data_IF_408281604651
#
_entry.id   IF_408281604651
#
_cell.length_a   1.000
_cell.length_b   1.000
_cell.length_c   1.000
_cell.angle_alpha   90.00
_cell.angle_beta   90.00
_cell.angle_gamma   90.00
#
_symmetry.space_group_name_H-M   'P 1'
#
loop_
_entity.id
_entity.type
_entity.pdbx_description
1 polymer ?
#
# COMPACT_ATOMS: atom_id res chain seq x y z
N UNK A 1 -12.99 42.15 -29.22
CA UNK A 1 -12.52 41.05 -30.08
C UNK A 1 -10.88 41.32 -30.69
N UNK A 2 -10.76 42.99 -30.49
CA UNK A 2 -9.06 43.26 -30.96
C UNK A 2 -8.07 43.04 -29.42
N UNK A 3 -8.89 42.86 -28.19
CA UNK A 3 -7.96 42.95 -26.71
C UNK A 3 -7.42 41.27 -26.90
N UNK A 4 -8.31 40.64 -27.14
CA UNK A 4 -7.79 38.97 -27.49
C UNK A 4 -7.11 38.31 -28.22
N UNK A 5 -7.00 38.88 -29.55
CA UNK A 5 -5.87 39.17 -30.46
C UNK A 5 -4.49 39.89 -30.04
N UNK A 6 -4.18 41.02 -29.53
CA UNK A 6 -3.28 41.24 -29.12
C UNK A 6 -2.62 40.80 -27.75
N UNK A 7 -3.99 40.20 -26.67
CA UNK A 7 -2.83 39.41 -25.84
C UNK A 7 -2.46 38.16 -26.55
N UNK A 8 -2.94 37.43 -27.71
CA UNK A 8 -2.51 36.21 -28.14
C UNK A 8 -1.08 36.43 -29.31
N UNK A 9 -1.09 37.37 -29.62
CA UNK A 9 0.07 38.24 -30.19
C UNK A 9 1.25 38.26 -29.16
N UNK A 10 1.00 39.18 -27.89
CA UNK A 10 2.25 39.17 -26.83
C UNK A 10 2.58 37.69 -26.16
N UNK A 11 1.63 36.67 -26.05
CA UNK A 11 1.93 35.70 -25.77
C UNK A 11 2.72 34.98 -26.53
N UNK A 12 2.61 34.48 -27.65
CA UNK A 12 3.10 33.82 -28.67
C UNK A 12 4.29 34.91 -29.26
N UNK A 13 4.44 36.22 -29.15
CA UNK A 13 5.84 36.32 -29.19
C UNK A 13 7.06 36.59 -28.11
N UNK A 14 6.18 36.51 -27.06
CA UNK A 14 7.18 36.23 -25.69
C UNK A 14 7.57 34.54 -25.51
N UNK A 15 6.71 33.85 -26.19
CA UNK A 15 7.17 32.38 -26.36
C UNK A 15 8.01 32.16 -27.04
N UNK A 16 8.20 32.91 -28.46
CA UNK A 16 9.22 32.50 -29.45
C UNK A 16 10.39 33.27 -28.98
N UNK A 17 10.58 34.28 -28.35
CA UNK A 17 11.27 35.33 -27.80
C UNK A 17 12.19 34.58 -26.35
N UNK A 18 11.46 34.05 -25.91
CA UNK A 18 11.79 32.65 -24.63
C UNK A 18 12.85 31.12 -25.35
N UNK A 19 11.85 31.12 -26.72
CA UNK A 19 12.54 29.88 -27.37
C UNK A 19 14.11 30.19 -28.05
N UNK A 20 13.80 31.59 -28.65
CA UNK A 20 15.61 31.75 -29.02
C UNK A 20 16.56 32.32 -28.28
N UNK A 21 15.80 32.58 -26.86
CA UNK A 21 17.00 33.02 -25.90
C UNK A 21 17.80 31.85 -25.52
N UNK A 22 16.58 30.46 -25.00
CA UNK A 22 16.97 29.21 -24.96
C UNK A 22 17.97 28.36 -26.08
N UNK A 23 17.68 28.85 -27.58
CA UNK A 23 18.28 27.93 -28.64
C UNK A 23 19.76 28.39 -28.13
N UNK A 24 20.12 29.96 -27.61
CA UNK A 24 21.42 30.21 -27.83
C UNK A 24 21.95 30.30 -26.29
N UNK A 25 21.47 29.33 -25.08
CA UNK A 25 22.17 29.11 -24.30
C UNK A 25 22.39 28.12 -23.98
N UNK A 26 21.97 26.65 -24.98
CA UNK A 26 22.72 25.34 -25.02
C UNK A 26 21.99 24.61 -23.52
N UNK A 27 21.46 25.25 -22.65
CA UNK A 27 21.23 24.37 -21.60
C UNK A 27 19.93 23.78 -21.73
N UNK A 28 19.44 22.09 -21.24
CA UNK A 28 18.68 21.12 -21.55
C UNK A 28 17.51 22.01 -20.91
N UNK A 29 16.32 21.74 -21.45
CA UNK A 29 15.12 22.16 -20.58
C UNK A 29 14.66 21.55 -19.41
N UNK A 30 14.92 21.87 -18.19
CA UNK A 30 14.32 21.41 -17.31
C UNK A 30 13.38 22.18 -16.79
N UNK A 31 11.91 20.88 -17.05
CA UNK A 31 11.04 21.26 -16.74
C UNK A 31 10.99 21.35 -14.85
N UNK A 32 11.07 22.40 -14.35
CA UNK A 32 10.62 21.81 -12.51
C UNK A 32 9.38 22.06 -12.19
N UNK A 33 8.60 20.67 -12.63
CA UNK A 33 7.79 20.35 -12.08
C UNK A 33 7.26 21.10 -11.06
N UNK A 34 6.52 21.81 -10.40
CA UNK A 34 6.16 23.07 -9.36
C UNK A 34 5.00 22.40 -8.31
N UNK A 35 4.82 21.03 -9.21
CA UNK A 35 3.71 20.14 -8.03
C UNK A 35 4.64 19.53 -7.04
N UNK A 36 5.96 18.58 -7.66
CA UNK A 36 6.56 17.89 -7.49
C UNK A 36 7.61 18.24 -6.85
N UNK A 37 7.92 19.96 -6.85
CA UNK A 37 9.02 20.44 -5.94
C UNK A 37 8.27 20.86 -4.68
N UNK A 38 6.73 21.36 -4.80
CA UNK A 38 6.27 21.38 -3.45
C UNK A 38 5.80 20.47 -2.88
N UNK A 39 5.87 18.87 -3.03
CA UNK A 39 5.33 17.68 -2.77
C UNK A 39 6.92 16.92 -1.88
N UNK A 40 8.08 17.38 -2.70
CA UNK A 40 9.66 16.91 -2.27
C UNK A 40 9.29 18.11 -0.85
N UNK A 41 9.77 19.00 -1.13
CA UNK A 41 9.93 20.54 -0.02
C UNK A 41 8.81 19.94 1.03
N UNK A 42 7.75 19.15 1.29
CA UNK A 42 6.83 18.50 2.65
C UNK A 42 8.27 17.72 3.39
N UNK A 43 8.89 16.23 2.61
CA UNK A 43 9.50 15.69 3.35
C UNK A 43 10.69 16.08 3.25
N UNK A 44 11.64 17.06 2.74
CA UNK A 44 12.90 17.32 3.08
C UNK A 44 13.14 18.67 3.60
N UNK A 45 12.24 20.02 3.86
CA UNK A 45 12.46 20.98 4.33
C UNK A 45 12.39 20.88 6.14
N UNK A 46 12.86 21.32 6.75
CA UNK A 46 13.06 21.63 8.34
C UNK A 46 12.44 23.08 8.49
N UNK A 47 11.90 22.98 9.42
CA UNK A 47 11.29 24.33 10.17
C UNK A 47 11.77 24.52 11.59
N UNK A 48 12.97 25.53 11.10
CA UNK A 48 13.89 25.68 12.30
C UNK A 48 13.31 26.19 13.43
N UNK A 49 12.55 26.98 13.61
CA UNK A 49 12.12 27.69 14.32
C UNK A 49 11.07 26.50 15.12
N UNK A 50 10.68 25.43 14.83
CA UNK A 50 9.74 24.47 15.88
C UNK A 50 10.81 23.27 16.23
N UNK A 51 12.09 23.80 15.63
CA UNK A 51 13.11 22.40 15.52
C UNK A 51 14.02 22.69 17.13
N UNK A 52 14.13 24.05 17.10
CA UNK A 52 15.12 25.01 17.74
C UNK A 52 14.30 24.71 19.00
N UNK A 53 12.76 25.33 18.97
CA UNK A 53 12.42 25.58 20.21
C UNK A 53 12.07 23.98 20.99
N UNK A 54 12.00 23.09 20.26
CA UNK A 54 11.44 21.52 21.28
C UNK A 54 12.87 21.16 21.76
N UNK A 55 14.09 21.64 20.85
CA UNK A 55 15.46 20.83 21.01
C UNK A 55 16.29 21.66 22.27
N UNK A 56 15.81 23.14 22.32
CA UNK A 56 16.20 24.20 23.21
C UNK A 56 17.66 24.64 22.96
N UNK A 57 18.01 24.39 21.48
CA UNK A 57 19.26 24.75 21.36
C UNK A 57 19.46 25.59 19.80
N UNK A 58 19.99 26.21 19.33
CA UNK A 58 20.49 26.79 18.04
C UNK A 58 20.87 25.46 16.98
N UNK A 59 19.88 25.49 15.76
CA UNK A 59 19.91 24.48 14.95
C UNK A 59 20.31 25.31 13.55
N UNK A 60 20.45 26.60 13.60
CA UNK A 60 20.60 27.15 12.21
C UNK A 60 21.58 26.45 11.09
N UNK A 61 22.85 26.10 11.62
CA UNK A 61 24.06 25.39 11.01
C UNK A 61 23.77 24.31 11.07
N UNK A 62 22.81 23.62 11.43
CA UNK A 62 22.94 22.10 11.18
C UNK A 62 21.74 22.12 9.95
N UNK A 63 20.98 23.18 9.82
CA UNK A 63 19.68 23.14 8.86
C UNK A 63 20.05 22.17 7.56
N UNK A 64 21.23 23.49 6.79
CA UNK A 64 21.52 22.57 5.18
C UNK A 64 21.85 21.12 5.27
N UNK A 65 22.24 20.70 6.37
CA UNK A 65 22.76 19.04 6.27
C UNK A 65 21.87 18.27 6.78
N UNK A 66 20.39 18.74 7.40
CA UNK A 66 19.42 17.97 7.64
C UNK A 66 18.21 17.77 6.80
N UNK A 67 18.54 18.92 5.74
CA UNK A 67 17.70 18.51 4.79
C UNK A 67 18.15 18.22 3.47
N UNK A 68 19.73 18.17 3.03
CA UNK A 68 20.39 17.27 2.61
C UNK A 68 20.40 16.07 2.75
N UNK A 69 20.11 15.52 4.09
CA UNK A 69 20.25 14.35 4.37
C UNK A 69 18.67 14.06 4.16
N UNK A 70 17.71 14.66 4.59
CA UNK A 70 16.55 14.00 4.45
C UNK A 70 15.87 14.24 2.51
N UNK A 71 16.77 14.81 1.71
CA UNK A 71 16.31 14.88 0.19
C UNK A 71 17.00 13.60 -0.26
N UNK A 72 18.29 13.27 0.23
CA UNK A 72 19.04 11.94 -0.05
C UNK A 72 18.46 10.87 -0.01
N UNK A 73 17.51 10.82 0.98
CA UNK A 73 16.37 9.71 1.69
C UNK A 73 14.86 9.47 1.47
N UNK A 74 15.01 10.84 0.23
CA UNK A 74 13.09 11.45 -0.10
C UNK A 74 12.42 10.23 -0.45
N UNK A 75 12.51 9.27 -1.54
CA UNK A 75 11.94 8.08 -1.75
C UNK A 75 11.15 7.40 -0.66
N UNK A 76 12.21 7.03 0.45
CA UNK A 76 12.09 5.66 1.55
C UNK A 76 11.21 6.87 2.80
N UNK A 77 11.71 8.45 3.03
CA UNK A 77 10.92 8.94 3.76
C UNK A 77 9.23 9.40 3.34
N UNK A 78 9.47 9.44 1.99
CA UNK A 78 7.91 9.64 1.72
C UNK A 78 7.46 8.48 1.66
N UNK A 79 7.78 7.65 0.97
CA UNK A 79 7.11 5.92 1.41
C UNK A 79 6.84 5.53 2.99
N UNK A 80 7.45 5.73 3.83
CA UNK A 80 7.31 5.63 5.31
C UNK A 80 6.26 6.19 5.36
N UNK A 81 5.69 7.94 5.37
CA UNK A 81 4.83 8.45 5.99
C UNK A 81 3.53 8.45 5.22
N UNK A 82 3.54 8.37 4.03
CA UNK A 82 2.81 7.46 3.46
C UNK A 82 1.88 6.47 4.07
N UNK A 83 2.75 5.28 4.42
CA UNK A 83 2.30 3.88 4.69
C UNK A 83 2.01 4.29 6.19
N UNK A 84 2.39 5.11 7.17
CA UNK A 84 1.40 5.58 8.38
C UNK A 84 0.39 6.19 8.87
N UNK A 85 0.73 7.04 7.41
CA UNK A 85 -0.43 8.26 6.92
C UNK A 85 -1.79 8.00 6.75
N UNK A 86 -1.36 6.78 6.23
CA UNK A 86 -2.71 6.11 5.53
C UNK A 86 -3.27 4.73 6.12
N UNK A 87 -2.54 4.56 7.00
CA UNK A 87 -3.18 3.08 7.87
C UNK A 87 -4.42 3.01 8.50
N UNK A 88 -5.10 3.85 8.98
CA UNK A 88 -6.31 4.17 9.28
C UNK A 88 -7.09 5.47 8.70
N UNK A 89 -8.41 5.00 8.41
CA UNK A 89 -9.37 5.95 7.67
C UNK A 89 -9.23 7.58 6.95
N UNK A 90 -7.70 8.07 6.10
CA UNK A 90 -8.12 9.19 6.55
C UNK A 90 -6.92 9.73 5.38
N UNK A 91 -6.35 10.80 5.24
CA UNK A 91 -6.07 11.56 3.53
C UNK A 91 -4.45 11.58 4.30
N UNK A 92 -3.55 10.67 3.50
CA UNK A 92 -2.05 10.60 2.74
C UNK A 92 -1.54 11.65 3.22
N UNK A 93 -1.85 12.67 3.79
CA UNK A 93 -1.46 13.92 3.56
C UNK A 93 -0.63 14.42 4.95
N UNK A 94 -1.60 13.65 6.15
CA UNK A 94 -1.31 13.87 7.51
C UNK A 94 -1.43 12.56 8.65
N UNK A 95 -0.97 13.08 9.18
CA UNK A 95 -0.51 11.53 10.38
C UNK A 95 -1.30 11.78 11.57
N UNK A 96 -2.25 11.14 12.11
CA UNK A 96 -2.90 11.25 13.70
C UNK A 96 -1.71 11.02 14.77
N UNK A 97 -1.93 11.46 15.82
CA UNK A 97 -1.29 11.05 16.88
C UNK A 97 -0.87 9.56 17.14
N UNK A 98 -2.02 8.89 16.72
CA UNK A 98 -1.77 7.26 17.03
C UNK A 98 -1.18 6.45 16.07
N UNK A 99 -0.91 7.19 14.51
CA UNK A 99 -0.63 6.67 13.43
C UNK A 99 1.37 6.76 14.14
N UNK A 100 1.18 8.26 14.36
CA UNK A 100 2.81 8.71 14.99
C UNK A 100 3.02 7.77 15.64
N UNK A 101 2.71 7.39 16.98
CA UNK A 101 2.69 6.84 17.89
C UNK A 101 3.29 5.28 17.50
N UNK A 102 2.30 4.99 16.50
CA UNK A 102 2.19 3.64 15.78
C UNK A 102 3.99 3.50 14.74
N UNK A 103 4.29 4.51 14.31
CA UNK A 103 5.39 4.82 13.44
C UNK A 103 6.60 4.50 14.36
N UNK A 104 6.40 5.31 15.55
CA UNK A 104 7.51 5.12 16.64
C UNK A 104 7.61 4.13 17.04
N UNK A 105 7.05 3.57 17.71
CA UNK A 105 6.85 1.59 18.08
C UNK A 105 7.40 0.90 16.96
N UNK A 106 7.07 0.68 16.12
CA UNK A 106 7.96 -0.04 14.66
C UNK A 106 9.10 0.53 14.22
N UNK A 107 9.52 1.69 14.72
CA UNK A 107 10.94 1.89 14.12
C UNK A 107 11.61 1.92 15.53
N UNK A 108 11.22 1.13 16.91
CA UNK A 108 11.88 1.30 17.77
C UNK A 108 12.61 2.40 18.93
N UNK A 109 11.62 3.18 18.64
CA UNK A 109 12.19 4.56 19.42
C UNK A 109 11.34 5.08 20.78
N UNK A 110 10.58 4.45 20.76
CA UNK A 110 9.75 4.60 22.24
C UNK A 110 10.50 3.86 23.35
N UNK A 111 11.05 5.05 24.27
CA UNK A 111 11.75 4.33 25.43
C UNK A 111 11.41 4.99 26.56
N UNK A 112 12.02 4.08 27.64
CA UNK A 112 11.48 4.99 28.83
C UNK A 112 11.73 6.51 28.98
N UNK A 113 12.27 6.87 28.23
CA UNK A 113 12.60 8.93 28.59
C UNK A 113 11.83 8.92 27.43
N UNK A 114 11.59 8.56 26.26
CA UNK A 114 10.46 8.87 25.14
C UNK A 114 9.06 8.01 24.93
N UNK A 115 8.45 8.26 26.71
CA UNK A 115 7.44 7.39 26.52
C UNK A 115 6.33 8.36 25.88
N UNK A 116 4.88 7.81 25.76
CA UNK A 116 3.84 8.59 25.46
C UNK A 116 3.31 9.37 25.41
N UNK A 117 3.67 10.06 27.04
CA UNK A 117 3.54 11.51 27.38
C UNK A 117 4.51 12.22 26.70
N UNK A 118 5.27 12.22 26.81
CA UNK A 118 6.35 12.96 26.07
C UNK A 118 6.23 13.09 24.72
N UNK A 119 5.79 11.71 23.81
CA UNK A 119 5.38 12.26 22.55
C UNK A 119 4.19 13.07 22.31
N UNK A 120 3.41 12.92 23.11
CA UNK A 120 1.88 13.54 22.97
C UNK A 120 2.27 14.91 23.27
N UNK A 121 3.45 15.36 24.00
CA UNK A 121 3.85 16.81 24.34
C UNK A 121 4.10 17.63 23.24
N UNK A 122 5.44 16.67 22.56
CA UNK A 122 5.83 17.12 21.37
C UNK A 122 4.95 17.06 19.86
N UNK A 123 4.17 16.25 20.10
CA UNK A 123 3.22 16.23 19.03
C UNK A 123 1.89 17.53 19.02
N UNK A 124 2.16 17.87 20.47
CA UNK A 124 1.24 19.10 20.40
C UNK A 124 1.61 20.55 19.87
N UNK A 125 2.50 20.30 20.75
CA UNK A 125 3.61 21.45 20.22
C UNK A 125 3.80 21.89 19.06
N UNK A 126 3.73 20.75 18.10
CA UNK A 126 4.54 21.09 16.80
C UNK A 126 3.24 21.21 15.44
N UNK A 127 2.35 20.93 16.39
CA UNK A 127 0.87 21.21 16.09
C UNK A 127 0.13 22.29 16.34
N UNK A 128 0.29 23.00 17.62
CA UNK A 128 -0.01 24.44 17.90
C UNK A 128 0.15 25.52 17.13
N UNK A 129 -1.02 25.79 15.99
CA UNK A 129 -1.02 26.86 15.22
C UNK A 129 -1.25 27.80 16.45
N UNK A 130 -0.39 28.94 16.77
CA UNK A 130 -0.75 30.34 17.87
C UNK A 130 -2.34 30.32 18.32
N UNK A 131 -2.83 29.68 19.13
CA UNK A 131 -4.32 29.99 19.51
C UNK A 131 -4.12 30.12 20.76
N UNK A 132 -3.93 30.70 21.50
CA UNK A 132 -4.29 30.32 23.45
C UNK A 132 -5.07 30.35 23.83
N UNK A 133 -5.99 29.38 23.85
CA UNK A 133 -7.33 28.72 24.49
C UNK A 133 -7.53 27.59 24.74
N UNK A 134 -6.62 26.68 25.33
CA UNK A 134 -7.06 25.56 25.86
C UNK A 134 -6.37 24.88 27.03
N UNK A 135 -7.20 25.15 28.52
CA UNK A 135 -6.73 24.94 29.56
C UNK A 135 -7.33 23.53 29.37
N UNK A 136 -5.96 22.70 29.68
CA UNK A 136 -5.83 21.37 29.34
C UNK A 136 -6.07 20.97 31.35
N UNK A 137 -6.84 20.64 31.78
CA UNK A 137 -7.55 20.02 32.86
C UNK A 137 -7.01 18.59 32.78
N UNK A 138 -5.59 17.96 33.36
CA UNK A 138 -5.07 16.85 33.26
C UNK A 138 -4.81 16.56 35.20
N UNK A 139 -6.26 16.01 35.73
CA UNK A 139 -5.83 15.32 36.72
C UNK A 139 -5.07 14.31 36.55
N UNK A 140 -3.92 13.86 36.94
CA UNK A 140 -3.14 12.88 37.61
C UNK A 140 -1.57 13.02 37.63
N UNK A 141 -1.11 13.24 38.75
CA UNK A 141 -0.39 12.80 39.97
C UNK A 141 0.22 11.45 39.22
N UNK A 142 1.07 11.92 38.57
CA UNK A 142 2.93 11.37 38.32
C UNK A 142 3.78 12.01 38.68
N UNK A 143 5.04 11.75 39.37
CA UNK A 143 6.12 12.29 40.02
C UNK A 143 6.73 13.02 38.88
N UNK A 144 7.52 14.16 38.89
CA UNK A 144 8.63 14.62 38.14
C UNK A 144 10.05 14.45 38.06
N UNK A 145 10.15 13.21 37.80
CA UNK A 145 11.60 12.78 37.89
C UNK A 145 12.15 13.57 36.79
N UNK A 146 13.22 14.45 37.53
CA UNK A 146 13.92 14.61 36.44
C UNK A 146 14.41 14.11 35.27
N UNK A 147 14.27 13.99 33.91
CA UNK A 147 14.67 13.73 32.71
C UNK A 147 15.97 13.35 32.94
N UNK A 148 16.82 13.19 33.57
CA UNK A 148 18.80 13.75 33.29
C UNK A 148 18.88 13.31 31.46
N UNK A 149 19.60 14.64 31.31
CA UNK A 149 19.82 14.85 29.75
C UNK A 149 20.88 13.78 29.61
N UNK A 150 20.77 12.59 29.00
CA UNK A 150 21.60 11.37 28.30
C UNK A 150 22.96 12.74 27.90
N UNK A 151 23.84 11.82 28.19
CA UNK A 151 25.40 12.40 27.80
C UNK A 151 25.49 13.02 26.20
N UNK A 152 25.03 13.86 26.15
CA UNK A 152 25.60 14.40 24.59
C UNK A 152 26.92 14.01 24.00
N UNK A 153 27.19 12.99 23.67
CA UNK A 153 27.83 12.41 23.17
C UNK A 153 28.61 13.13 21.96
N UNK A 154 29.96 13.59 21.50
CA UNK A 154 30.19 14.38 20.53
C UNK A 154 29.60 14.60 19.14
N UNK A 155 28.64 13.77 18.85
CA UNK A 155 28.40 14.07 17.29
C UNK A 155 27.45 15.03 17.41
N UNK A 156 27.28 15.94 16.09
CA UNK A 156 26.41 16.75 15.63
C UNK A 156 25.18 16.47 15.53
N UNK A 157 23.72 17.22 15.34
CA UNK A 157 22.63 16.84 15.16
C UNK A 157 22.29 16.18 13.99
N UNK A 158 23.12 16.64 12.86
CA UNK A 158 23.00 15.90 11.59
C UNK A 158 23.04 14.67 11.67
N UNK A 159 24.66 14.35 12.92
CA UNK A 159 24.79 12.76 13.11
C UNK A 159 23.99 12.17 13.38
N UNK A 160 23.38 12.69 14.75
CA UNK A 160 22.46 11.63 15.10
C UNK A 160 21.23 11.70 14.70
N UNK A 161 20.75 12.59 13.55
CA UNK A 161 19.59 12.31 12.83
C UNK A 161 19.50 11.03 11.74
N UNK A 162 21.18 11.35 11.56
CA UNK A 162 21.21 10.39 10.08
C UNK A 162 21.69 8.94 10.88
N UNK A 163 21.69 8.91 12.45
CA UNK A 163 22.28 7.67 12.75
C UNK A 163 20.55 7.01 13.69
N UNK A 164 20.06 7.68 13.38
CA UNK A 164 18.14 7.76 13.51
C UNK A 164 17.61 7.07 12.77
N UNK A 165 17.80 7.90 11.43
CA UNK A 165 17.22 7.99 10.17
C UNK A 165 17.49 6.03 9.49
N UNK A 166 18.84 5.94 9.92
CA UNK A 166 19.84 4.94 8.85
C UNK A 166 19.11 3.46 10.36
N UNK A 167 19.66 3.42 11.38
CA UNK A 167 19.88 2.72 12.02
C UNK A 167 18.49 2.08 12.77
N UNK A 168 17.74 2.61 13.13
CA UNK A 168 15.80 3.12 13.33
C UNK A 168 14.75 2.99 12.55
N UNK A 169 15.22 3.77 11.76
CA UNK A 169 13.73 4.55 10.95
C UNK A 169 13.66 3.61 9.63
N UNK A 170 14.72 3.70 8.52
CA UNK A 170 14.80 2.62 7.54
C UNK A 170 14.94 1.34 7.79
N UNK A 171 15.64 0.78 9.00
CA UNK A 171 16.06 -0.47 9.38
C UNK A 171 14.48 -1.38 9.36
N UNK A 172 13.89 -0.53 10.21
CA UNK A 172 12.40 -0.95 11.05
C UNK A 172 11.14 -0.64 10.33
N UNK A 173 10.83 0.68 9.83
CA UNK A 173 9.22 1.30 9.30
C UNK A 173 8.99 -0.02 8.43
N UNK A 174 7.98 0.31 8.31
CA UNK A 174 6.79 -0.64 7.47
C UNK A 174 7.41 -1.85 7.49
N UNK A 175 7.76 -2.86 8.56
CA UNK A 175 7.48 -3.98 8.46
C UNK A 175 6.64 -4.65 8.82
N UNK A 176 5.24 -4.30 9.39
CA UNK A 176 3.94 -4.35 8.83
C UNK A 176 3.36 -5.01 7.43
N UNK A 177 4.53 -5.31 6.50
CA UNK A 177 4.34 -4.98 5.61
C UNK A 177 3.90 -6.17 4.57
N UNK A 178 1.82 -6.45 5.36
CA UNK A 178 1.06 -7.76 4.70
C UNK A 178 1.55 -7.65 3.13
N UNK A 179 1.42 -6.48 3.06
CA UNK A 179 1.74 -6.57 1.19
C UNK A 179 2.88 -7.20 1.09
N UNK A 180 4.25 -7.38 1.49
CA UNK A 180 5.34 -7.88 0.83
C UNK A 180 5.17 -9.44 1.27
N UNK A 181 4.68 -9.74 2.29
CA UNK A 181 4.13 -11.11 2.80
C UNK A 181 3.13 -11.89 2.24
N UNK A 182 2.19 -10.67 1.26
CA UNK A 182 1.02 -11.37 0.21
C UNK A 182 1.05 -11.38 -0.77
N UNK A 183 2.63 -10.48 -1.33
CA UNK A 183 2.87 -10.71 -3.00
C UNK A 183 3.74 -12.22 -2.68
N UNK A 184 4.52 -12.12 -1.99
CA UNK A 184 5.16 -13.49 -1.21
C UNK A 184 4.23 -14.68 -1.66
N UNK A 185 3.27 -14.64 -0.94
CA UNK A 185 2.05 -15.82 -0.89
C UNK A 185 1.57 -15.85 -2.47
N UNK A 186 1.43 -14.64 -3.16
CA UNK A 186 0.71 -15.03 -4.44
C UNK A 186 2.09 -15.29 -5.69
N UNK A 187 2.82 -15.28 -4.94
CA UNK A 187 4.42 -16.05 -6.22
C UNK A 187 3.93 -17.05 -6.46
N UNK A 188 3.81 -17.74 -7.59
CA UNK A 188 3.90 -18.93 -8.83
C UNK A 188 4.04 -19.60 -7.99
N UNK A 189 5.16 -20.01 -7.20
CA UNK A 189 6.00 -21.33 -6.60
C UNK A 189 4.65 -21.20 -5.20
N UNK A 190 4.60 -20.33 -4.51
CA UNK A 190 3.43 -20.59 -3.55
C UNK A 190 2.14 -21.09 -3.72
N UNK A 191 1.87 -20.68 -5.25
CA UNK A 191 0.67 -20.67 -5.93
C UNK A 191 0.76 -22.46 -6.04
N UNK A 192 1.70 -23.10 -6.75
CA UNK A 192 1.61 -24.44 -7.46
C UNK A 192 1.85 -25.12 -6.07
N UNK A 193 2.40 -24.66 -5.09
CA UNK A 193 2.60 -25.72 -3.99
C UNK A 193 0.89 -26.22 -3.58
N UNK A 194 0.00 -24.69 -3.27
CA UNK A 194 -1.05 -24.93 -2.74
C UNK A 194 -2.21 -26.11 -3.57
N UNK A 195 -1.83 -25.61 -5.18
CA UNK A 195 -2.45 -26.36 -6.01
C UNK A 195 -2.14 -27.65 -5.93
N UNK A 196 -1.00 -27.91 -5.92
CA UNK A 196 -0.62 -29.90 -5.71
C UNK A 196 -1.26 -30.15 -4.79
N UNK A 197 -1.37 -29.71 -3.67
CA UNK A 197 -1.88 -30.03 -1.87
C UNK A 197 -2.94 -30.04 -1.95
N UNK A 198 -4.04 -28.60 -2.92
CA UNK A 198 -5.06 -28.80 -2.97
C UNK A 198 -6.17 -29.54 -1.61
N UNK A 199 -6.18 -30.72 -2.51
CA UNK A 199 -7.08 -32.23 -1.74
C UNK A 199 -6.90 -32.43 -0.38
N UNK A 200 -5.67 -32.50 -0.38
CA UNK A 200 -4.92 -32.79 1.14
C UNK A 200 -5.39 -31.50 2.29
N UNK A 201 -4.61 -30.48 1.61
CA UNK A 201 -5.05 -29.52 2.61
C UNK A 201 -6.43 -29.17 2.85
N UNK A 202 -7.51 -29.82 1.78
CA UNK A 202 -9.00 -29.48 2.35
C UNK A 202 -9.16 -30.49 3.35
N UNK A 203 -8.75 -31.55 3.11
CA UNK A 203 -9.38 -32.96 3.87
C UNK A 203 -8.83 -32.21 5.56
N UNK A 204 -7.79 -31.61 5.89
CA UNK A 204 -7.48 -31.78 7.06
C UNK A 204 -7.81 -31.00 7.38
N UNK A 205 -8.35 -29.53 6.53
CA UNK A 205 -9.47 -28.16 7.27
C UNK A 205 -10.80 -29.13 7.30
N UNK A 206 -11.21 -29.88 6.58
CA UNK A 206 -12.82 -30.37 7.44
C UNK A 206 -12.50 -31.48 8.28
N UNK A 207 -11.53 -32.18 8.84
CA UNK A 207 -10.86 -32.50 9.94
C UNK A 207 -11.23 -32.25 10.75
N UNK A 208 -10.22 -30.07 10.97
CA UNK A 208 -10.37 -29.81 11.84
C UNK A 208 -11.42 -28.96 12.29
N UNK A 209 -12.20 -28.58 10.88
CA UNK A 209 -13.63 -28.22 10.83
C UNK A 209 -14.82 -28.65 11.44
N UNK A 210 -14.62 -30.13 11.64
CA UNK A 210 -15.61 -31.07 12.53
C UNK A 210 -17.02 -31.01 11.68
N UNK A 211 -17.97 -31.27 12.16
CA UNK A 211 -19.31 -30.71 11.65
C UNK A 211 -19.56 -28.95 11.22
N UNK A 212 -18.57 -28.10 11.79
CA UNK A 212 -19.09 -26.67 11.41
C UNK A 212 -18.28 -26.76 9.83
N UNK A 213 -19.43 -25.70 9.09
CA UNK A 213 -19.34 -25.38 7.78
C UNK A 213 -17.70 -24.49 7.56
N UNK A 214 -17.39 -24.02 8.76
CA UNK A 214 -15.98 -23.63 8.48
C UNK A 214 -15.18 -23.66 9.99
N UNK A 215 -13.86 -23.51 9.49
CA UNK A 215 -12.70 -23.89 11.03
C UNK A 215 -13.09 -22.82 12.00
N UNK A 216 -13.34 -23.46 13.08
CA UNK A 216 -13.19 -21.71 14.39
C UNK A 216 -12.21 -22.04 14.83
N UNK A 217 -12.26 -20.27 15.58
CA UNK A 217 -10.48 -20.30 16.01
C UNK A 217 -9.90 -21.75 17.21
N UNK A 218 -11.14 -22.37 17.82
CA UNK A 218 -10.77 -23.52 18.66
C UNK A 218 -10.28 -25.08 18.04
N UNK A 219 -11.01 -25.31 16.60
CA UNK A 219 -10.58 -26.16 15.91
C UNK A 219 -8.91 -25.71 14.72
N UNK A 220 -9.11 -24.55 14.72
CA UNK A 220 -7.10 -24.13 14.28
C UNK A 220 -6.61 -24.35 15.52
N UNK A 221 -6.62 -23.96 16.45
CA UNK A 221 -5.47 -24.44 17.44
C UNK A 221 -5.00 -25.44 17.90
N UNK A 222 -6.41 -26.63 17.56
CA UNK A 222 -5.66 -27.59 17.91
C UNK A 222 -5.64 -28.41 16.50
N UNK A 223 -5.62 -27.70 15.24
CA UNK A 223 -4.83 -28.20 14.18
C UNK A 223 -3.42 -27.73 14.23
N UNK A 224 -2.37 -26.61 14.78
CA UNK A 224 -1.71 -26.29 15.10
C UNK A 224 -1.04 -26.93 16.23
N UNK A 225 -1.76 -27.31 17.13
CA UNK A 225 -1.32 -28.46 17.87
C UNK A 225 -0.45 -29.79 17.36
N UNK A 226 -2.00 -30.31 16.87
CA UNK A 226 -1.25 -31.19 15.98
C UNK A 226 -0.43 -31.64 15.31
N UNK A 227 0.16 -30.35 14.34
CA UNK A 227 1.63 -31.09 13.60
C UNK A 227 2.00 -30.05 14.04
N UNK A 228 2.80 -29.50 15.84
CA UNK A 228 3.60 -28.73 15.97
C UNK A 228 4.35 -27.87 15.78
N UNK A 229 2.97 -26.69 14.81
CA UNK A 229 3.59 -25.68 14.40
C UNK A 229 3.21 -24.15 15.36
N UNK A 230 3.19 -24.92 16.89
CA UNK A 230 3.55 -23.61 17.95
C UNK A 230 5.18 -23.73 17.81
N UNK A 231 5.92 -21.88 18.20
CA UNK A 231 6.85 -22.56 18.64
C UNK A 231 6.97 -21.27 19.59
N UNK A 232 8.23 -21.08 20.00
CA UNK A 232 8.81 -19.83 20.78
C UNK A 232 8.72 -18.72 20.33
N UNK A 233 8.30 -18.61 18.95
CA UNK A 233 8.16 -17.18 18.49
C UNK A 233 6.09 -16.91 17.60
N UNK A 234 5.54 -17.81 17.99
CA UNK A 234 4.09 -18.10 17.88
C UNK A 234 3.21 -18.46 18.82
N UNK A 235 2.82 -18.08 19.97
CA UNK A 235 1.86 -18.92 20.77
C UNK A 235 0.55 -18.98 20.64
N UNK A 236 0.02 -19.91 21.47
CA UNK A 236 -1.64 -19.83 21.25
C UNK A 236 -2.16 -18.82 21.79
N UNK A 237 -1.62 -18.25 22.42
CA UNK A 237 -2.02 -16.56 22.56
C UNK A 237 -1.60 -15.53 21.52
N UNK A 238 -1.14 -15.59 21.06
CA UNK A 238 -0.47 -15.22 19.58
C UNK A 238 -1.71 -15.48 18.73
N UNK A 239 -1.70 -16.84 18.54
CA UNK A 239 -3.04 -17.31 17.39
C UNK A 239 -4.38 -16.63 17.55
N UNK A 240 -5.10 -16.96 18.83
CA UNK A 240 -6.29 -16.35 19.79
C UNK A 240 -6.34 -14.65 19.29
N UNK A 241 -5.19 -14.15 19.65
CA UNK A 241 -5.54 -12.46 19.61
C UNK A 241 -5.30 -12.22 18.19
N UNK A 242 -4.69 -12.87 17.13
CA UNK A 242 -4.87 -12.48 15.69
C UNK A 242 -6.11 -13.08 15.37
N UNK A 243 -6.75 -14.09 15.51
CA UNK A 243 -8.19 -14.56 15.35
C UNK A 243 -9.11 -13.64 15.66
N UNK A 244 -8.91 -13.24 17.00
CA UNK A 244 -10.19 -11.95 17.09
C UNK A 244 -9.48 -10.81 16.75
N UNK A 245 -8.93 -10.56 16.49
CA UNK A 245 -8.39 -9.03 15.82
C UNK A 245 -8.80 -9.19 14.19
N UNK A 246 -9.27 -10.30 13.12
CA UNK A 246 -9.70 -10.71 12.19
C UNK A 246 -10.95 -10.50 12.12
N UNK A 247 -11.60 -11.05 13.06
CA UNK A 247 -13.19 -11.35 13.38
C UNK A 247 -13.71 -9.86 13.75
N UNK A 248 -12.90 -9.11 14.23
CA UNK A 248 -12.91 -7.79 14.51
C UNK A 248 -13.60 -6.78 13.46
N UNK A 249 -12.01 -7.22 13.02
CA UNK A 249 -11.74 -5.73 11.42
C UNK A 249 -13.10 -6.59 10.52
N UNK A 250 -14.17 -7.94 10.52
CA UNK A 250 -14.79 -8.10 9.73
C UNK A 250 -16.21 -7.78 10.25
N UNK A 251 -16.27 -7.31 11.55
CA UNK A 251 -17.68 -6.65 12.16
C UNK A 251 -17.63 -4.83 11.95
N UNK A 252 -16.25 -4.27 12.34
CA UNK A 252 -16.05 -2.97 12.33
C UNK A 252 -15.91 -2.87 10.86
N UNK A 253 -15.68 -3.50 9.58
CA UNK A 253 -15.84 -2.97 8.22
C UNK A 253 -17.55 -2.64 7.96
N UNK A 254 -17.27 -1.05 7.03
CA UNK A 254 -18.73 -1.02 6.52
C UNK A 254 -18.97 -1.93 5.46
N UNK A 255 -20.21 -2.03 5.80
CA UNK A 255 -20.85 -3.06 4.58
C UNK A 255 -20.92 -2.16 2.92
N UNK A 256 -19.49 -2.20 2.94
CA UNK A 256 -19.17 -1.91 1.63
C UNK A 256 -17.90 -3.16 0.61
N UNK A 257 -17.69 -4.25 1.70
CA UNK A 257 -17.23 -5.48 1.24
C UNK A 257 -18.22 -6.43 0.54
N UNK A 258 -19.31 -6.37 1.57
CA UNK A 258 -20.59 -7.61 1.26
C UNK A 258 -20.84 -7.16 -0.31
N UNK A 259 -20.98 -5.74 -0.96
CA UNK A 259 -21.35 -5.56 -2.25
C UNK A 259 -20.40 -6.17 -3.60
N UNK A 260 -18.97 -5.68 -3.18
CA UNK A 260 -17.65 -6.32 -3.96
C UNK A 260 -17.98 -7.52 -3.98
N UNK A 261 -17.93 -8.58 -3.33
CA UNK A 261 -18.31 -9.99 -3.51
C UNK A 261 -18.76 -10.08 -4.33
N UNK A 262 -20.00 -9.68 -3.88
CA UNK A 262 -21.72 -10.29 -4.76
C UNK A 262 -21.57 -9.77 -6.30
N UNK A 263 -20.79 -8.87 -6.24
CA UNK A 263 -20.74 -7.93 -7.98
C UNK A 263 -19.87 -8.86 -8.43
N UNK A 264 -18.80 -9.59 -8.12
CA UNK A 264 -17.45 -10.47 -8.56
C UNK A 264 -18.44 -11.74 -8.68
N UNK A 265 -18.93 -12.30 -7.71
CA UNK A 265 -19.60 -13.80 -8.25
C UNK A 265 -20.50 -13.84 -8.99
N UNK A 266 -21.63 -12.37 -9.13
CA UNK A 266 -22.14 -12.73 -10.36
C UNK A 266 -21.76 -12.23 -12.04
N UNK A 267 -20.57 -11.20 -11.69
CA UNK A 267 -19.95 -11.16 -12.97
C UNK A 267 -19.20 -12.56 -13.28
N UNK A 268 -18.65 -13.31 -12.57
CA UNK A 268 -18.24 -14.66 -13.11
C UNK A 268 -19.50 -15.57 -13.28
N UNK A 269 -20.36 -15.70 -12.61
CA UNK A 269 -21.78 -16.34 -13.26
C UNK A 269 -22.14 -16.26 -14.35
N UNK A 270 -21.96 -15.00 -14.46
CA UNK A 270 -22.50 -13.63 -16.19
C UNK A 270 -21.15 -14.71 -17.11
N UNK A 271 -20.49 -14.49 -16.86
CA UNK A 271 -19.01 -15.21 -17.78
C UNK A 271 -18.97 -16.63 -17.39
N UNK A 272 -19.46 -17.17 -16.86
CA UNK A 272 -19.54 -19.02 -16.66
C UNK A 272 -20.92 -19.15 -17.65
N UNK A 273 -22.10 -18.64 -17.60
CA UNK A 273 -22.97 -19.37 -18.21
C UNK A 273 -22.71 -18.25 -19.88
N UNK A 274 -22.21 -17.46 -20.11
CA UNK A 274 -22.07 -17.01 -21.28
C UNK A 274 -20.88 -18.01 -22.26
N UNK A 275 -19.50 -18.81 -21.26
CA UNK A 275 -18.81 -19.44 -21.79
C UNK A 275 -19.78 -20.84 -22.07
N UNK A 276 -20.54 -21.29 -21.37
CA UNK A 276 -21.48 -22.13 -21.30
C UNK A 276 -21.98 -22.04 -23.02
N UNK A 277 -22.72 -21.06 -23.01
CA UNK A 277 -23.43 -20.70 -24.69
C UNK A 277 -22.81 -20.50 -25.69
N UNK A 278 -21.48 -20.27 -25.56
CA UNK A 278 -20.79 -20.10 -26.69
C UNK A 278 -20.15 -21.08 -26.97
N UNK A 279 -19.99 -22.48 -26.39
CA UNK A 279 -19.68 -23.70 -26.53
C UNK A 279 -20.48 -24.74 -26.96
N UNK A 280 -21.68 -24.35 -27.01
CA UNK A 280 -23.13 -24.78 -27.68
C UNK A 280 -22.87 -24.00 -28.92
N UNK A 281 -23.04 -23.34 -28.89
CA UNK A 281 -22.96 -22.69 -30.36
C UNK A 281 -21.73 -22.90 -31.35
N UNK A 282 -20.71 -23.20 -30.63
CA UNK A 282 -19.42 -23.81 -31.70
C UNK A 282 -19.74 -25.85 -31.81
N UNK A 283 -20.25 -26.05 -31.02
CA UNK A 283 -20.73 -27.43 -31.28
C UNK A 283 -21.71 -27.62 -32.31
N UNK A 284 -22.88 -26.39 -32.36
CA UNK A 284 -23.43 -26.30 -33.70
C UNK A 284 -22.92 -25.91 -34.78
N UNK A 285 -22.20 -25.09 -34.33
CA UNK A 285 -21.46 -24.92 -36.01
C UNK A 285 -20.69 -25.98 -36.42
N UNK A 286 -19.92 -26.66 -35.73
CA UNK A 286 -18.82 -27.84 -35.88
C UNK A 286 -19.78 -29.19 -36.75
N UNK A 287 -21.37 -29.38 -35.78
CA UNK A 287 -22.28 -29.71 -36.75
C UNK A 287 -22.44 -29.92 -37.63
N UNK A 288 -23.04 -28.39 -38.55
CA UNK A 288 -23.67 -27.46 -39.27
C UNK A 288 -22.08 -27.30 -40.61
N UNK A 289 -20.98 -27.08 -40.41
CA UNK A 289 -20.07 -27.97 -41.11
C UNK A 289 -19.97 -29.41 -41.35
N UNK A 290 -20.00 -30.33 -40.57
CA UNK A 290 -19.97 -31.38 -40.64
C UNK A 290 -20.99 -32.00 -41.70
N UNK A 291 -22.30 -31.33 -41.69
CA UNK A 291 -23.34 -31.56 -42.92
C UNK A 291 -23.23 -31.03 -43.85
N UNK A 292 -22.47 -30.07 -43.94
CA UNK A 292 -22.05 -29.01 -45.16
C UNK A 292 -21.02 -29.68 -46.17
N UNK A 293 -20.11 -30.58 -45.24
CA UNK A 293 -19.10 -31.18 -46.19
C UNK A 293 -19.55 -32.62 -46.72
N UNK A 294 -20.35 -33.38 -45.96
CA UNK A 294 -21.35 -34.02 -46.19
C UNK A 294 -22.06 -34.19 -47.58
N UNK A 295 -22.73 -32.61 -47.79
CA UNK A 295 -23.47 -32.74 -48.54
C UNK A 295 -22.89 -32.22 -49.44
N UNK A 296 -21.82 -31.16 -49.60
CA UNK A 296 -20.52 -31.45 -51.16
C UNK A 296 -19.95 -32.52 -51.60
N UNK A 297 -19.83 -33.71 -50.24
CA UNK A 297 -19.38 -34.90 -51.02
C UNK A 297 -20.84 -35.67 -51.70
N UNK A 298 -21.45 -35.74 -50.99
CA UNK A 298 -22.86 -35.95 -51.87
C UNK A 298 -22.90 -35.55 -53.38
N UNK A 299 -22.85 -34.34 -53.52
CA UNK A 299 -23.41 -33.36 -54.94
C UNK A 299 -22.06 -34.23 -55.82
N UNK A 300 -20.58 -34.19 -55.47
CA UNK A 300 -19.66 -34.66 -56.33
C UNK A 300 -20.16 -36.43 -56.64
N UNK A 301 -20.57 -37.42 -55.60
CA UNK A 301 -20.98 -38.14 -56.43
C UNK A 301 -21.81 -38.36 -57.00
N UNK A 302 -23.39 -37.82 -57.32
CA UNK A 302 -24.17 -37.44 -58.10
C UNK A 302 -23.26 -37.01 -58.98
N UNK A 303 -22.59 -35.74 -59.62
CA UNK A 303 -21.72 -35.09 -60.20
C UNK A 303 -21.10 -36.71 -61.13
N UNK A 304 -20.37 -37.28 -60.33
CA UNK A 304 -19.47 -38.59 -60.74
C UNK A 304 -20.08 -39.63 -61.65
N UNK A 305 -21.73 -39.88 -61.21
CA UNK A 305 -22.36 -41.05 -61.37
C UNK A 305 -23.31 -40.70 -62.75
N UNK A 306 -23.32 -39.08 -62.81
CA UNK A 306 -24.50 -38.84 -64.02
C UNK A 306 -23.59 -38.40 -65.33
N UNK A 307 -22.17 -38.09 -64.79
CA UNK A 307 -20.83 -37.78 -66.21
C UNK A 307 -20.55 -39.85 -66.80
N UNK A 308 -20.48 -40.68 -65.38
CA UNK A 308 -20.70 -42.25 -66.10
C UNK A 308 -21.48 -42.63 -67.06
N UNK A 309 -23.20 -42.30 -66.78
CA UNK A 309 -24.14 -42.59 -66.82
C UNK A 309 -24.46 -42.00 -68.44
N UNK A 310 -23.69 -40.98 -68.92
CA UNK A 310 -24.00 -40.40 -70.04
C UNK A 310 -22.25 -40.55 -71.10
N UNK A 311 -21.57 -41.64 -70.72
CA UNK A 311 -20.58 -42.38 -71.40
C UNK A 311 -20.81 -43.93 -71.49
N UNK A 312 -21.83 -44.38 -70.87
CA UNK A 312 -22.10 -45.86 -71.81
C UNK A 312 -23.31 -45.61 -72.36
#
# INVERSE_FOLDING_TARGET
MQLWTCVQKRVHLKAIDTMLHRARMGLPFQMTNRREARERAMYTKVDVVKLARILDMDVAVEMSKLETLFSDQYEDVQRIFKYYAASDVGDACSMSLDEFHRFLKDCKLVTKSLGLAYVKKIFNEINQVEDKSVQCDIDDDDDDEQNEVLPRTGLSLSQRVKKCLVEYILANACRSSTDAFRHQMNAIECKAVFQTYQTKLEQIYRRYAAQSSSLNGQGFVALLEAYDLFTDVLTVGDVKHVLKKIQQESDDAPESGAAVTTDVDLEVKKLSDEIERLELDLKALEAAITTSEAAKKYVLTLHAQVADDLYT
#
